data_IF_300655715496
#
_entry.id   IF_300655715496
#
_cell.length_a   1.000
_cell.length_b   1.000
_cell.length_c   1.000
_cell.angle_alpha   90.00
_cell.angle_beta   90.00
_cell.angle_gamma   90.00
#
_symmetry.space_group_name_H-M   'P 1'
#
loop_
_entity.id
_entity.type
_entity.pdbx_description
1 polymer ?
#
# COMPACT_ATOMS: atom_id res chain seq x y z
N UNK A 1 -29.61 -3.42 -31.42
CA UNK A 1 -29.01 -2.04 -30.80
C UNK A 1 -27.86 -2.07 -30.12
N UNK A 2 -26.33 -1.68 -31.25
CA UNK A 2 -25.23 -1.67 -30.81
C UNK A 2 -24.78 -0.83 -29.76
N UNK A 3 -24.40 -0.90 -28.68
CA UNK A 3 -24.21 -0.16 -27.61
C UNK A 3 -22.19 0.51 -27.84
N UNK A 4 -22.35 1.28 -28.92
CA UNK A 4 -20.88 2.25 -29.55
C UNK A 4 -19.65 1.93 -27.92
N UNK A 5 -18.88 1.46 -27.86
CA UNK A 5 -18.07 1.38 -26.54
C UNK A 5 -17.38 3.19 -26.85
N UNK A 6 -17.87 4.04 -25.76
CA UNK A 6 -16.55 5.10 -26.31
C UNK A 6 -15.90 4.72 -26.00
N UNK A 7 -14.55 4.91 -26.94
CA UNK A 7 -13.35 4.61 -27.04
C UNK A 7 -12.67 6.06 -26.01
N UNK A 8 -12.74 5.99 -24.61
CA UNK A 8 -12.58 7.07 -23.91
C UNK A 8 -10.60 6.77 -23.71
N UNK A 9 -9.81 7.40 -23.70
CA UNK A 9 -8.57 7.39 -23.81
C UNK A 9 -8.45 7.45 -22.39
N UNK A 10 -7.29 6.72 -21.77
CA UNK A 10 -7.13 6.49 -20.46
C UNK A 10 -7.16 7.98 -20.05
N UNK A 11 -7.45 8.27 -19.05
CA UNK A 11 -7.32 9.70 -17.65
C UNK A 11 -5.83 9.36 -17.55
N UNK A 12 -5.32 10.52 -17.46
CA UNK A 12 -3.71 10.90 -17.44
C UNK A 12 -4.19 10.80 -15.75
N UNK A 13 -3.40 9.90 -15.34
CA UNK A 13 -3.60 9.47 -13.34
C UNK A 13 -2.97 11.14 -12.59
N UNK A 14 -1.93 11.29 -13.30
CA UNK A 14 -1.57 12.78 -12.42
C UNK A 14 -2.68 14.33 -12.89
N UNK A 15 -2.63 13.97 -13.78
CA UNK A 15 -3.33 14.93 -14.08
C UNK A 15 -5.14 15.23 -13.33
N UNK A 16 -5.43 13.96 -13.32
CA UNK A 16 -7.02 13.74 -12.22
C UNK A 16 -6.64 14.05 -10.65
N UNK A 17 -5.33 13.18 -10.39
CA UNK A 17 -4.98 14.04 -8.54
C UNK A 17 -4.95 15.45 -8.45
N UNK A 18 -4.36 15.69 -9.52
CA UNK A 18 -3.91 17.17 -9.52
C UNK A 18 -5.53 17.93 -9.33
N UNK A 19 -6.22 17.66 -10.39
CA UNK A 19 -7.99 18.34 -10.41
C UNK A 19 -8.16 18.24 -9.28
N UNK A 20 -7.94 16.92 -8.42
CA UNK A 20 -8.53 16.51 -7.20
C UNK A 20 -7.79 17.27 -6.26
N UNK A 21 -6.60 17.88 -6.10
CA UNK A 21 -6.21 18.20 -4.73
C UNK A 21 -5.43 17.14 -4.11
N UNK A 22 -5.51 16.19 -4.74
CA UNK A 22 -4.60 15.01 -4.12
C UNK A 22 -3.02 14.54 -4.29
N UNK A 23 -2.46 15.44 -4.70
CA UNK A 23 -1.20 15.50 -4.81
C UNK A 23 -0.43 16.28 -3.68
N UNK A 24 0.48 15.84 -2.93
CA UNK A 24 1.77 16.34 -2.21
C UNK A 24 2.70 16.80 -2.50
N UNK A 25 3.19 15.68 -3.33
CA UNK A 25 4.65 15.35 -3.98
C UNK A 25 4.84 14.66 -5.21
N UNK A 26 5.17 14.69 -6.33
CA UNK A 26 5.59 13.38 -7.59
C UNK A 26 7.10 13.84 -7.63
N UNK A 27 7.43 12.46 -7.00
CA UNK A 27 8.83 12.04 -7.49
C UNK A 27 9.23 12.69 -9.12
N UNK A 28 10.18 13.25 -9.93
CA UNK A 28 10.42 13.41 -11.51
C UNK A 28 10.16 12.10 -12.24
N UNK A 29 9.72 12.71 -13.69
CA UNK A 29 9.26 11.28 -14.34
C UNK A 29 8.11 10.73 -14.38
N UNK A 30 7.08 10.61 -13.00
CA UNK A 30 6.40 9.72 -12.67
C UNK A 30 5.09 10.01 -13.96
N UNK A 31 4.82 10.83 -13.66
CA UNK A 31 3.88 11.55 -15.24
C UNK A 31 4.35 10.82 -16.74
N UNK A 32 5.47 10.87 -16.88
CA UNK A 32 5.97 10.38 -17.99
C UNK A 32 6.04 8.44 -18.08
N UNK A 33 6.43 8.14 -17.07
CA UNK A 33 6.46 6.58 -16.69
C UNK A 33 5.26 6.16 -16.90
N UNK A 34 4.24 6.78 -15.78
CA UNK A 34 2.92 6.20 -15.79
C UNK A 34 2.28 6.16 -17.70
N UNK A 35 2.36 7.49 -17.95
CA UNK A 35 2.01 7.50 -19.71
C UNK A 35 2.34 6.23 -20.50
N UNK A 36 3.35 6.01 -20.34
CA UNK A 36 4.25 5.12 -21.12
C UNK A 36 3.13 3.77 -21.28
N UNK A 37 2.45 2.96 -20.22
CA UNK A 37 2.11 1.64 -20.48
C UNK A 37 1.51 1.77 -18.70
N UNK A 38 0.51 0.50 -18.83
CA UNK A 38 -0.14 0.13 -17.98
C UNK A 38 1.27 0.05 -16.49
N UNK A 39 0.92 0.24 -15.51
CA UNK A 39 1.78 0.13 -14.32
C UNK A 39 0.94 -0.12 -13.19
N UNK A 40 1.69 -0.69 -12.27
CA UNK A 40 1.18 -1.19 -11.22
C UNK A 40 1.82 0.08 -9.55
N UNK A 41 1.06 0.16 -9.29
CA UNK A 41 1.09 1.00 -7.88
C UNK A 41 0.46 0.51 -6.59
N UNK A 42 1.00 0.53 -5.40
CA UNK A 42 0.73 -0.14 -4.34
C UNK A 42 0.74 0.94 -2.98
N UNK A 43 -0.75 0.60 -2.01
CA UNK A 43 -0.43 1.46 -0.98
C UNK A 43 -0.66 -0.14 0.27
N UNK A 44 -0.19 0.25 1.19
CA UNK A 44 0.09 -0.58 2.03
C UNK A 44 -1.12 -0.07 3.23
N UNK A 45 -1.72 -1.48 3.79
CA UNK A 45 -3.28 -1.44 4.70
C UNK A 45 -2.67 -2.24 5.89
N UNK A 46 -2.36 -1.56 6.84
CA UNK A 46 -2.33 -2.58 8.37
C UNK A 46 -3.66 -3.15 8.38
N UNK A 47 -3.34 -5.12 8.78
CA UNK A 47 -4.83 -5.77 9.37
C UNK A 47 -4.54 -5.35 10.95
N UNK A 48 -5.03 -4.18 11.31
CA UNK A 48 -4.84 -4.23 12.77
C UNK A 48 -6.30 -4.70 13.06
N UNK A 49 -7.52 -4.33 12.79
CA UNK A 49 -8.44 -4.46 13.22
C UNK A 49 -9.37 -5.44 12.06
N UNK A 50 -10.41 -5.31 12.26
CA UNK A 50 -11.49 -6.13 11.29
C UNK A 50 -11.90 -5.24 10.47
N UNK A 51 -11.68 -3.68 10.38
CA UNK A 51 -12.16 -3.01 9.80
C UNK A 51 -11.17 -1.46 9.61
N UNK A 52 -11.19 -0.81 8.55
CA UNK A 52 -10.36 0.30 7.70
C UNK A 52 -11.21 1.41 8.47
N UNK A 53 -10.68 2.65 8.52
CA UNK A 53 -11.25 3.66 9.63
C UNK A 53 -11.07 4.89 8.53
N UNK A 54 -11.74 6.18 8.65
CA UNK A 54 -11.94 7.07 7.56
C UNK A 54 -10.52 7.69 7.07
N UNK A 55 -9.61 7.67 7.57
CA UNK A 55 -8.20 7.87 7.00
C UNK A 55 -7.42 7.51 5.73
N UNK A 56 -8.00 5.82 5.88
CA UNK A 56 -7.69 4.78 5.32
C UNK A 56 -8.49 4.98 3.58
N UNK A 57 -9.44 5.92 3.50
CA UNK A 57 -10.44 6.54 2.95
C UNK A 57 -9.46 6.91 1.25
N UNK A 58 -8.51 7.62 1.97
CA UNK A 58 -7.64 8.53 1.06
C UNK A 58 -7.13 7.77 -0.19
N UNK A 59 -5.76 6.61 1.04
CA UNK A 59 -4.87 5.58 -0.20
C UNK A 59 -6.13 4.55 -0.75
N UNK A 60 -7.20 4.60 -0.63
CA UNK A 60 -8.23 4.03 -0.98
C UNK A 60 -8.99 4.78 -2.36
N UNK A 61 -8.77 5.93 -2.24
CA UNK A 61 -8.95 6.83 -4.08
C UNK A 61 -8.26 6.63 -4.50
N UNK A 62 -6.84 7.19 -3.99
CA UNK A 62 -5.73 7.03 -4.80
C UNK A 62 -5.73 5.42 -5.78
N UNK A 63 -5.79 4.46 -5.28
CA UNK A 63 -5.91 3.03 -5.96
C UNK A 63 -7.19 3.12 -6.82
N UNK A 64 -8.04 3.42 -6.72
CA UNK A 64 -9.46 3.38 -7.32
C UNK A 64 -9.18 4.52 -8.62
N UNK A 65 -8.50 6.38 -8.06
CA UNK A 65 -8.76 6.76 -9.64
C UNK A 65 -6.82 5.95 -10.43
N UNK A 66 -6.25 5.67 -9.62
CA UNK A 66 -4.99 4.70 -10.63
C UNK A 66 -5.98 3.46 -11.76
N UNK A 67 -6.87 2.59 -11.05
CA UNK A 67 -8.01 1.73 -11.86
C UNK A 67 -8.39 2.24 -12.64
N UNK A 68 -8.99 3.30 -12.55
CA UNK A 68 -9.60 4.00 -13.13
C UNK A 68 -9.20 4.96 -14.87
N UNK A 69 -7.62 5.37 -14.07
CA UNK A 69 -6.66 5.55 -15.60
C UNK A 69 -6.31 4.49 -16.32
N UNK A 70 -6.63 3.55 -15.72
CA UNK A 70 -6.13 2.06 -17.24
C UNK A 70 -4.95 1.05 -16.18
N UNK A 71 -4.61 1.78 -14.98
CA UNK A 71 -2.78 1.14 -14.07
C UNK A 71 -3.93 0.02 -13.26
N UNK A 72 -2.95 -1.20 -13.07
CA UNK A 72 -3.20 -1.92 -12.18
C UNK A 72 -2.66 -1.48 -10.65
N UNK A 73 -4.02 -1.72 -9.66
CA UNK A 73 -3.58 -1.57 -7.78
C UNK A 73 -3.41 -2.42 -7.59
N UNK A 74 -2.37 -2.37 -6.55
CA UNK A 74 -2.11 -3.41 -5.73
C UNK A 74 -2.59 -2.84 -4.08
N UNK A 75 -3.37 -3.54 -3.74
CA UNK A 75 -3.80 -3.34 -1.91
C UNK A 75 -2.55 -4.26 -1.25
N UNK A 76 -1.74 -3.75 -0.82
CA UNK A 76 -0.65 -4.48 -0.09
C UNK A 76 -0.90 -4.59 1.55
N UNK A 77 -1.38 -5.42 2.03
CA UNK A 77 -1.79 -5.73 3.64
C UNK A 77 -0.29 -6.32 4.55
N UNK A 78 0.08 -5.65 5.32
CA UNK A 78 0.86 -5.72 6.46
C UNK A 78 1.08 -6.67 7.51
N UNK A 79 0.72 -8.02 7.03
CA UNK A 79 0.34 -8.67 7.74
C UNK A 79 1.78 -9.20 8.68
N UNK A 80 3.37 -9.38 7.60
CA UNK A 80 4.30 -9.54 8.53
C UNK A 80 4.77 -8.21 9.60
N UNK A 81 4.48 -7.49 9.21
CA UNK A 81 4.25 -5.69 10.33
C UNK A 81 3.76 -6.03 11.19
N UNK A 82 2.32 -6.43 10.93
CA UNK A 82 1.30 -6.55 11.94
C UNK A 82 2.03 -7.49 13.12
N UNK A 83 2.84 -8.80 12.92
CA UNK A 83 2.82 -9.51 13.69
C UNK A 83 4.22 -9.21 14.34
N UNK A 84 4.82 -8.04 14.05
CA UNK A 84 6.15 -7.24 14.91
C UNK A 84 5.65 -6.54 15.85
N UNK A 85 4.35 -6.27 15.72
CA UNK A 85 3.58 -4.87 16.14
C UNK A 85 4.35 -3.67 16.10
N UNK A 86 4.85 -3.23 14.79
CA UNK A 86 4.98 -1.60 14.49
C UNK A 86 4.11 -0.66 14.97
N UNK A 87 5.02 0.26 16.00
CA UNK A 87 4.15 1.13 16.18
C UNK A 87 4.11 2.45 15.68
N UNK A 88 3.97 2.52 14.53
CA UNK A 88 4.05 3.31 13.54
C UNK A 88 2.83 4.48 13.99
N UNK A 89 3.66 5.59 14.67
CA UNK A 89 2.37 6.61 14.87
C UNK A 89 1.31 6.65 16.11
N UNK A 90 2.43 6.08 16.81
CA UNK A 90 1.69 5.89 18.53
C UNK A 90 2.42 5.38 19.29
N UNK A 91 2.15 5.97 20.76
CA UNK A 91 3.29 5.95 21.89
C UNK A 91 3.29 4.57 22.57
N UNK A 92 2.67 3.41 22.06
CA UNK A 92 2.44 2.15 22.60
C UNK A 92 2.74 1.19 21.40
N UNK A 93 3.60 0.23 21.75
CA UNK A 93 3.52 -1.24 20.75
C UNK A 93 2.43 -1.98 20.66
N UNK A 94 1.98 -2.13 19.43
CA UNK A 94 0.49 -2.85 19.30
C UNK A 94 0.82 -3.72 19.93
N UNK A 95 -0.71 -4.55 19.98
CA UNK A 95 -0.71 -5.83 20.53
C UNK A 95 0.14 -6.75 18.98
N UNK A 96 0.35 -7.76 19.98
CA UNK A 96 1.04 -8.91 18.86
C UNK A 96 -0.23 -9.65 18.26
N UNK A 97 -0.58 -9.71 16.69
CA UNK A 97 -1.89 -10.66 15.84
C UNK A 97 -1.19 -12.05 16.02
N UNK A 98 -1.97 -13.55 16.38
CA UNK A 98 -1.30 -14.19 15.73
C UNK A 98 -2.09 -14.19 14.58
N UNK A 99 -1.46 -15.37 13.68
CA UNK A 99 -1.80 -15.65 12.30
C UNK A 99 -3.23 -15.86 11.99
N UNK A 100 -3.99 -16.40 12.93
CA UNK A 100 -5.35 -16.45 12.32
C UNK A 100 -6.41 -15.72 12.50
N UNK A 101 -6.20 -14.25 13.53
CA UNK A 101 -6.69 -12.97 13.33
C UNK A 101 -6.60 -12.19 12.40
N UNK A 102 -4.84 -12.50 11.79
CA UNK A 102 -4.46 -11.55 11.16
C UNK A 102 -4.93 -11.78 9.74
N UNK A 103 -5.52 -13.82 9.47
CA UNK A 103 -6.31 -13.47 8.03
C UNK A 103 -7.85 -13.14 8.25
N UNK A 104 -8.25 -13.28 9.15
CA UNK A 104 -9.59 -12.82 9.63
C UNK A 104 -9.34 -11.08 9.06
N UNK A 105 -8.84 -10.37 9.61
CA UNK A 105 -8.50 -9.44 9.53
C UNK A 105 -8.21 -9.16 7.89
N UNK A 106 -7.39 -9.66 7.23
CA UNK A 106 -7.32 -9.70 6.02
C UNK A 106 -8.62 -9.66 5.08
N UNK A 107 -9.08 -10.41 5.20
CA UNK A 107 -10.58 -10.84 4.60
C UNK A 107 -11.77 -10.12 4.92
N UNK A 108 -12.03 -9.31 6.10
CA UNK A 108 -12.79 -7.77 6.53
C UNK A 108 -12.26 -7.29 5.65
N UNK A 109 -10.58 -6.58 5.68
CA UNK A 109 -10.22 -5.48 4.62
C UNK A 109 -10.12 -5.68 3.39
N UNK A 110 -10.43 -6.71 2.46
CA UNK A 110 -10.44 -7.24 1.02
C UNK A 110 -11.89 -6.91 1.25
N UNK A 111 -13.12 -7.35 1.63
CA UNK A 111 -14.59 -7.13 1.59
C UNK A 111 -14.35 -5.56 1.39
N UNK A 112 -14.39 -4.83 2.31
CA UNK A 112 -13.95 -3.37 2.10
C UNK A 112 -13.50 -2.40 1.04
N UNK A 113 -12.70 -3.16 0.39
CA UNK A 113 -11.44 -2.89 -0.53
C UNK A 113 -12.22 -3.14 -1.72
N UNK A 114 -12.93 -3.74 -1.86
CA UNK A 114 -13.77 -4.82 -2.78
C UNK A 114 -14.96 -3.97 -3.11
N UNK A 115 -15.47 -2.84 -2.53
CA UNK A 115 -16.22 -1.85 -2.43
C UNK A 115 -15.81 -0.86 -3.55
N UNK A 116 -14.88 -0.54 -3.56
CA UNK A 116 -14.04 0.59 -4.42
C UNK A 116 -12.93 -0.08 -5.58
N UNK A 117 -12.56 -0.82 -5.13
CA UNK A 117 -11.67 -1.36 -6.36
C UNK A 117 -12.21 -3.16 -7.16
N UNK A 118 -11.71 -3.22 -7.99
CA UNK A 118 -12.36 -4.41 -9.28
C UNK A 118 -11.20 -5.56 -8.93
N UNK A 119 -11.42 -6.46 -8.39
CA UNK A 119 -10.70 -7.58 -7.93
C UNK A 119 -10.63 -8.83 -8.82
N UNK A 120 -11.96 -8.86 -9.31
CA UNK A 120 -12.87 -9.72 -10.13
C UNK A 120 -12.87 -10.10 -11.13
N UNK A 121 -12.63 -8.64 -12.03
CA UNK A 121 -13.65 -8.87 -13.36
C UNK A 121 -12.46 -9.21 -14.52
N UNK A 122 -11.34 -9.79 -14.55
CA UNK A 122 -10.60 -10.25 -15.41
C UNK A 122 -10.35 -9.39 -16.06
N UNK A 123 -10.35 -8.23 -15.52
CA UNK A 123 -9.84 -6.95 -16.62
C UNK A 123 -8.02 -6.72 -16.77
N UNK A 124 -7.29 -6.00 -17.91
CA UNK A 124 -6.42 -6.34 -17.70
C UNK A 124 -5.49 -5.00 -16.34
N UNK A 125 -5.94 -4.37 -15.99
CA UNK A 125 -5.91 -3.55 -15.13
C UNK A 125 -6.67 -4.23 -13.58
N UNK A 126 -7.42 -5.38 -13.50
CA UNK A 126 -7.31 -5.75 -12.37
C UNK A 126 -6.69 -5.58 -11.05
N UNK A 127 -7.09 -4.99 -9.84
CA UNK A 127 -6.33 -5.33 -8.69
C UNK A 127 -6.31 -6.57 -8.20
N UNK A 128 -4.99 -6.59 -7.89
CA UNK A 128 -4.45 -7.38 -6.36
C UNK A 128 -4.34 -7.42 -5.03
N UNK A 129 -4.49 -7.88 -4.56
CA UNK A 129 -4.55 -7.90 -3.01
C UNK A 129 -3.53 -8.74 -2.76
N UNK A 130 -2.47 -8.67 -2.15
CA UNK A 130 -1.01 -9.27 -1.22
C UNK A 130 -1.34 -8.94 0.03
N UNK A 131 -0.52 -10.43 0.68
CA UNK A 131 0.15 -10.02 1.61
C UNK A 131 1.56 -10.26 2.23
N UNK A 132 2.19 -9.13 2.40
CA UNK A 132 3.54 -9.53 2.79
C UNK A 132 4.15 -10.47 3.66
N UNK A 133 2.88 -11.17 4.47
CA UNK A 133 3.60 -12.32 5.22
C UNK A 133 3.73 -13.55 4.58
N UNK A 134 3.20 -13.40 3.42
CA UNK A 134 3.30 -14.88 2.30
C UNK A 134 4.41 -14.67 2.04
N UNK A 135 5.41 -13.93 1.58
CA UNK A 135 7.07 -14.40 1.34
C UNK A 135 8.02 -13.62 2.17
N UNK A 136 7.75 -12.98 3.39
CA UNK A 136 8.25 -12.75 4.42
C UNK A 136 8.37 -14.13 5.40
N UNK A 137 7.40 -14.73 5.52
CA UNK A 137 7.55 -15.95 6.49
C UNK A 137 8.77 -17.23 6.13
N UNK A 138 9.04 -16.87 4.82
CA UNK A 138 10.00 -17.73 4.10
C UNK A 138 11.49 -17.53 4.67
N UNK A 139 11.92 -16.39 4.45
CA UNK A 139 12.78 -15.67 5.32
C UNK A 139 13.63 -16.15 6.80
N UNK A 140 14.68 -16.72 6.70
CA UNK A 140 15.63 -16.84 7.69
C UNK A 140 16.59 -15.28 8.53
N UNK A 141 16.08 -15.21 9.24
CA UNK A 141 17.00 -14.11 10.22
C UNK A 141 18.52 -13.99 9.31
N UNK A 142 19.63 -14.84 8.60
CA UNK A 142 20.30 -14.97 8.53
C UNK A 142 20.32 -14.40 6.86
N UNK A 143 19.49 -15.08 6.12
CA UNK A 143 18.73 -14.97 4.69
C UNK A 143 18.91 -13.40 4.56
N UNK A 144 17.75 -12.99 5.37
CA UNK A 144 17.29 -11.42 5.58
C UNK A 144 18.60 -10.28 5.57
N UNK A 145 19.49 -10.75 6.63
CA UNK A 145 20.68 -9.92 6.77
C UNK A 145 21.92 -10.38 5.17
N UNK A 146 21.91 -11.02 4.91
CA UNK A 146 22.72 -11.73 3.72
C UNK A 146 22.24 -10.67 2.54
N UNK A 147 21.14 -11.13 2.16
CA UNK A 147 20.40 -10.79 0.81
C UNK A 147 19.78 -8.91 1.16
N UNK A 148 19.39 -8.88 2.01
CA UNK A 148 18.36 -6.92 2.18
C UNK A 148 19.38 -6.64 3.41
N UNK A 149 19.59 -7.31 4.09
CA UNK A 149 20.46 -5.91 5.30
C UNK A 149 22.19 -5.34 4.88
N UNK A 150 22.49 -6.28 4.01
CA UNK A 150 23.87 -5.55 3.52
C UNK A 150 23.90 -4.17 2.70
N UNK A 151 22.44 -3.86 2.26
CA UNK A 151 21.85 -3.21 1.07
C UNK A 151 21.50 -1.75 1.67
N UNK A 152 20.84 -2.16 3.35
CA UNK A 152 20.53 -0.61 4.09
C UNK A 152 21.68 -0.54 5.10
N UNK A 153 22.23 0.61 4.83
CA UNK A 153 23.53 1.15 5.74
C UNK A 153 22.49 1.78 7.14
N UNK A 154 23.50 1.78 8.16
CA UNK A 154 22.99 2.20 9.52
C UNK A 154 22.66 3.77 9.43
N UNK A 155 23.36 4.76 8.50
CA UNK A 155 23.38 6.14 7.82
C UNK A 155 22.64 6.22 7.23
N UNK A 156 21.23 5.35 6.49
CA UNK A 156 20.40 5.39 6.03
C UNK A 156 19.44 5.75 6.58
N UNK A 157 19.61 4.66 7.71
CA UNK A 157 18.09 4.22 9.00
C UNK A 157 18.09 5.47 9.32
N UNK A 158 19.56 5.94 10.11
CA UNK A 158 19.44 6.79 11.03
C UNK A 158 18.78 8.22 10.11
N UNK A 159 19.22 8.50 9.05
CA UNK A 159 18.34 9.80 8.12
C UNK A 159 16.84 9.66 8.04
N UNK A 160 16.26 8.43 8.23
CA UNK A 160 14.88 8.37 8.17
C UNK A 160 14.22 9.18 9.57
N UNK A 161 13.10 10.42 9.76
CA UNK A 161 12.53 10.84 10.34
C UNK A 161 11.54 10.15 11.73
N UNK A 162 10.54 8.99 11.05
CA UNK A 162 10.72 7.91 12.14
C UNK A 162 11.64 7.16 13.18
N UNK A 163 12.90 6.92 12.54
CA UNK A 163 13.81 6.62 13.36
C UNK A 163 14.71 7.68 14.23
N UNK A 164 14.66 8.82 13.84
CA UNK A 164 15.06 9.98 14.33
C UNK A 164 14.02 10.65 15.24
N UNK A 165 13.37 10.79 15.40
CA UNK A 165 11.99 10.94 16.15
C UNK A 165 12.06 9.91 17.13
N UNK A 166 11.80 8.75 17.11
CA UNK A 166 12.58 7.36 18.83
C UNK A 166 13.63 8.29 18.98
N UNK A 167 14.82 8.15 18.29
CA UNK A 167 15.75 8.70 19.29
C UNK A 167 16.41 10.05 19.91
N UNK A 168 15.54 10.46 19.77
CA UNK A 168 15.28 12.20 20.23
C UNK A 168 13.89 11.76 21.38
N UNK A 169 13.45 10.60 21.39
CA UNK A 169 12.08 11.08 22.31
C UNK A 169 10.92 11.78 22.72
N UNK A 170 11.18 12.16 20.97
CA UNK A 170 9.96 13.15 20.55
C UNK A 170 8.75 12.46 20.80
N UNK A 171 8.95 10.93 20.36
CA UNK A 171 7.58 10.22 19.89
C UNK A 171 7.18 9.41 21.44
N UNK A 172 6.45 10.39 22.44
CA UNK A 172 6.20 10.15 23.75
C UNK A 172 7.18 8.74 24.69
N UNK A 173 7.37 9.13 26.01
CA UNK A 173 7.32 8.52 26.93
C UNK A 173 5.92 8.26 27.39
#
# INVERSE_FOLDING_TARGET
MSKTKKNTMPKNFIQELQWRGMIHDVMPDTEEHLNQAMRSAYVGFDPTADSLHIGNLVPIMLLAHLQRCGHRPVALVGGATGMIGDPSGKSSERQLLDEETLRHNQECVKTQLSQFLDFDSGAENQGLLVNNYDWMKSFSFLDFIRDVGKHITVNYMMAKDSVKNRIKGEEGD
#
